data_IF_356088312623
#
_entry.id   IF_356088312623
#
_cell.length_a   1.000
_cell.length_b   1.000
_cell.length_c   1.000
_cell.angle_alpha   90.00
_cell.angle_beta   90.00
_cell.angle_gamma   90.00
#
_symmetry.space_group_name_H-M   'P 1'
#
loop_
_entity.id
_entity.type
_entity.pdbx_description
1 polymer ?
#
# COMPACT_ATOMS: atom_id res chain seq x y z
N UNK A 1 0.01 22.16 -7.04
CA UNK A 1 -1.07 20.98 -7.92
C UNK A 1 -2.03 21.36 -9.35
N UNK A 2 -2.04 20.79 -10.42
CA UNK A 2 -3.50 20.97 -10.87
C UNK A 2 -4.89 20.05 -10.41
N UNK A 3 -6.03 20.48 -10.88
CA UNK A 3 -7.42 20.12 -10.19
C UNK A 3 -7.61 18.45 -10.10
N UNK A 4 -7.17 17.94 -11.20
CA UNK A 4 -7.11 16.84 -11.65
C UNK A 4 -6.16 16.20 -10.56
N UNK A 5 -5.01 16.12 -10.22
CA UNK A 5 -4.19 16.03 -9.31
C UNK A 5 -4.38 15.58 -7.74
N UNK A 6 -5.08 16.69 -7.59
CA UNK A 6 -5.67 17.22 -6.43
C UNK A 6 -6.94 16.02 -6.11
N UNK A 7 -7.93 15.79 -7.27
CA UNK A 7 -8.96 14.73 -7.11
C UNK A 7 -8.25 13.33 -6.80
N UNK A 8 -7.71 12.98 -7.75
CA UNK A 8 -6.85 11.77 -7.60
C UNK A 8 -6.12 11.76 -5.84
N UNK A 9 -5.54 12.49 -5.52
CA UNK A 9 -4.74 12.59 -4.32
C UNK A 9 -5.40 12.21 -2.95
N UNK A 10 -6.67 12.64 -3.38
CA UNK A 10 -7.48 12.63 -2.48
C UNK A 10 -8.28 11.02 -2.98
N UNK A 11 -8.51 10.86 -4.08
CA UNK A 11 -9.14 9.39 -3.92
C UNK A 11 -8.04 8.57 -3.98
N UNK A 12 -6.88 8.53 -3.81
CA UNK A 12 -5.66 7.36 -3.26
C UNK A 12 -6.18 7.72 -1.19
N UNK A 13 -6.19 8.91 -0.88
CA UNK A 13 -6.50 8.46 0.80
C UNK A 13 -7.62 8.06 0.78
N UNK A 14 -9.15 8.28 -0.30
CA UNK A 14 -10.27 8.02 0.26
C UNK A 14 -9.63 5.85 0.47
N UNK A 15 -9.52 5.58 -0.58
CA UNK A 15 -8.84 4.11 -0.80
C UNK A 15 -8.06 3.68 0.17
N UNK A 16 -7.11 4.39 0.70
CA UNK A 16 -6.42 4.01 1.33
C UNK A 16 -7.28 4.09 3.17
N UNK A 17 -7.69 4.99 3.95
CA UNK A 17 -8.39 4.97 4.74
C UNK A 17 -10.19 4.06 4.55
N UNK A 18 -10.41 3.51 3.48
CA UNK A 18 -11.14 2.83 3.25
C UNK A 18 -10.34 0.94 3.46
N UNK A 19 -9.68 0.73 2.95
CA UNK A 19 -8.90 -0.61 2.61
C UNK A 19 -7.85 -0.94 3.43
N UNK A 20 -7.43 0.56 4.21
CA UNK A 20 -6.48 0.50 5.00
C UNK A 20 -5.17 0.34 3.98
N UNK A 21 -4.55 -0.68 3.40
CA UNK A 21 -3.69 -0.51 2.79
C UNK A 21 -3.95 -0.92 0.82
N UNK A 22 -5.07 -0.93 1.01
CA UNK A 22 -5.53 -0.85 -0.68
C UNK A 22 -5.06 0.21 -1.55
N UNK A 23 -5.53 1.55 -0.81
CA UNK A 23 -5.15 2.62 -1.58
C UNK A 23 -3.96 3.11 -2.11
N UNK A 24 -3.06 2.15 -1.78
CA UNK A 24 -1.44 2.68 -1.88
C UNK A 24 -1.14 2.31 -3.55
N UNK A 25 -1.46 1.26 -3.97
CA UNK A 25 -1.53 0.51 -4.83
C UNK A 25 -1.73 1.84 -6.30
N UNK A 26 -2.93 2.85 -6.04
CA UNK A 26 -3.24 4.02 -6.49
C UNK A 26 -2.30 5.43 -7.47
N UNK A 27 -1.41 5.00 -5.86
CA UNK A 27 -0.31 6.19 -5.47
C UNK A 27 0.47 6.51 -6.93
N UNK A 28 0.95 5.00 -6.94
CA UNK A 28 1.96 4.58 -7.95
C UNK A 28 2.08 5.51 -9.48
N UNK A 29 0.95 4.62 -9.69
CA UNK A 29 -0.42 5.31 -11.38
C UNK A 29 -0.20 6.82 -11.28
N UNK A 30 -0.65 7.01 -10.50
CA UNK A 30 -1.42 8.59 -10.16
C UNK A 30 0.16 9.28 -10.17
N UNK A 31 0.88 9.27 -10.06
CA UNK A 31 2.31 9.53 -9.85
C UNK A 31 3.15 10.00 -11.59
N UNK A 32 3.02 8.71 -11.55
CA UNK A 32 3.90 8.48 -12.68
C UNK A 32 3.26 9.09 -14.09
N UNK A 33 1.45 8.84 -14.05
CA UNK A 33 0.71 9.66 -14.76
C UNK A 33 0.16 10.74 -15.46
N UNK A 34 -0.34 11.41 -13.92
CA UNK A 34 -1.01 12.52 -13.75
C UNK A 34 0.38 14.00 -13.56
N UNK A 35 1.32 12.90 -12.58
CA UNK A 35 2.49 14.02 -12.18
C UNK A 35 3.44 13.84 -13.16
N UNK A 36 3.88 12.70 -13.97
CA UNK A 36 4.64 12.72 -15.22
C UNK A 36 6.13 12.52 -14.53
N UNK A 37 6.35 11.85 -13.37
CA UNK A 37 7.27 11.28 -12.44
C UNK A 37 7.64 10.16 -13.31
N UNK A 38 9.11 10.32 -13.58
CA UNK A 38 9.74 8.96 -13.80
C UNK A 38 9.58 7.66 -12.96
N UNK A 39 9.58 6.56 -13.49
CA UNK A 39 9.52 5.13 -12.61
C UNK A 39 10.07 5.54 -11.52
N UNK A 40 11.67 5.29 -10.98
CA UNK A 40 12.45 5.36 -9.93
C UNK A 40 11.41 6.70 -8.89
N UNK A 41 11.34 8.02 -9.28
CA UNK A 41 11.15 8.67 -8.66
C UNK A 41 9.52 8.70 -7.75
N UNK A 42 8.92 7.86 -8.72
CA UNK A 42 7.80 7.89 -8.96
C UNK A 42 7.01 6.65 -7.43
N UNK A 43 8.07 5.32 -7.53
CA UNK A 43 8.28 4.30 -6.58
C UNK A 43 8.85 5.37 -5.47
N UNK A 44 9.71 6.05 -5.34
CA UNK A 44 10.31 6.47 -3.82
C UNK A 44 9.36 7.69 -3.20
N UNK A 45 8.26 8.17 -4.14
CA UNK A 45 7.56 9.47 -3.89
C UNK A 45 6.90 8.84 -3.07
N UNK A 46 6.03 7.65 -3.97
CA UNK A 46 4.48 6.89 -3.33
C UNK A 46 4.94 6.59 -1.72
N UNK A 47 6.20 5.70 -1.76
CA UNK A 47 6.74 5.61 -0.68
C UNK A 47 6.49 6.66 0.94
N UNK A 48 6.76 7.81 0.47
CA UNK A 48 6.46 8.87 1.27
C UNK A 48 5.15 9.09 1.44
N UNK A 49 4.40 9.78 0.29
CA UNK A 49 2.96 9.64 0.50
C UNK A 49 1.94 8.71 1.22
N UNK A 50 2.50 7.38 0.71
CA UNK A 50 1.89 6.12 1.47
C UNK A 50 2.31 5.76 3.15
N UNK A 51 3.84 6.25 3.36
CA UNK A 51 3.95 6.05 4.76
C UNK A 51 3.55 7.30 6.00
N UNK A 52 3.22 8.34 5.08
CA UNK A 52 2.38 9.61 5.59
C UNK A 52 0.89 8.98 6.28
N UNK A 53 0.42 8.97 5.56
CA UNK A 53 -1.33 9.07 5.00
C UNK A 53 -1.43 7.47 6.30
N UNK A 54 -0.55 6.74 5.58
CA UNK A 54 -1.04 5.53 6.65
C UNK A 54 -0.20 5.77 8.00
N UNK A 55 0.46 6.56 8.48
CA UNK A 55 0.97 6.90 10.06
C UNK A 55 -0.02 7.62 10.54
N UNK A 56 -0.85 8.74 9.52
CA UNK A 56 -2.07 9.57 9.95
C UNK A 56 -3.38 8.84 10.10
N UNK A 57 -3.64 7.33 9.76
CA UNK A 57 -4.79 6.75 9.31
C UNK A 57 -4.88 5.98 10.50
N UNK A 58 -3.74 5.24 10.80
CA UNK A 58 -3.00 4.26 12.27
C UNK A 58 -3.79 5.22 13.20
N UNK A 59 -4.17 6.27 13.43
CA UNK A 59 -4.42 6.76 15.07
C UNK A 59 -5.95 6.80 14.87
N UNK A 60 -6.81 6.43 13.54
CA UNK A 60 -8.06 6.28 13.98
C UNK A 60 -8.35 5.35 13.86
N UNK A 61 -7.11 4.74 13.48
CA UNK A 61 -7.49 2.60 13.98
C UNK A 61 -7.18 1.87 15.04
N UNK A 62 -6.41 2.47 15.50
CA UNK A 62 -5.63 2.27 16.97
C UNK A 62 -6.84 2.70 17.86
N UNK A 63 -7.48 4.39 18.28
CA UNK A 63 -8.75 4.60 18.82
C UNK A 63 -9.79 3.70 18.65
N UNK A 64 -9.80 2.97 17.37
CA UNK A 64 -10.93 1.97 17.56
C UNK A 64 -10.43 0.56 18.21
N UNK A 65 -9.68 0.42 18.72
CA UNK A 65 -8.98 -0.92 19.15
C UNK A 65 -8.57 -1.45 18.35
N UNK A 66 -8.47 -1.37 16.75
CA UNK A 66 -8.36 -2.46 15.66
C UNK A 66 -6.73 -2.23 15.33
N UNK A 67 -5.90 -2.41 16.07
CA UNK A 67 -4.67 -2.37 15.78
C UNK A 67 -4.00 -3.92 17.08
N UNK A 68 -3.38 -4.39 16.39
CA UNK A 68 -2.16 -5.68 17.37
C UNK A 68 -0.74 -5.46 17.13
N UNK A 69 -0.98 -4.56 17.99
CA UNK A 69 0.86 -3.91 17.96
C UNK A 69 1.58 -4.77 18.11
N UNK A 70 1.63 -6.19 18.68
CA UNK A 70 3.04 -7.17 18.91
C UNK A 70 3.05 -7.64 17.81
N UNK A 71 1.84 -8.07 17.08
CA UNK A 71 1.92 -8.83 15.84
C UNK A 71 2.35 -7.47 14.52
N UNK A 72 1.70 -6.73 14.60
CA UNK A 72 2.32 -5.33 13.93
C UNK A 72 3.62 -5.06 13.65
N UNK A 73 4.11 -4.80 14.87
CA UNK A 73 5.61 -4.40 15.38
C UNK A 73 6.91 -5.76 14.87
N UNK A 74 6.25 -6.41 14.55
CA UNK A 74 7.26 -8.35 14.26
C UNK A 74 7.00 -8.09 12.84
N UNK A 75 5.98 -7.72 12.35
CA UNK A 75 5.64 -7.89 10.76
C UNK A 75 6.87 -6.69 9.98
N UNK A 76 6.13 -5.58 10.86
CA UNK A 76 7.17 -3.82 10.49
C UNK A 76 8.21 -4.25 10.26
N UNK A 77 9.09 -4.75 11.62
CA UNK A 77 10.53 -5.14 11.51
C UNK A 77 11.35 -6.12 10.63
N UNK A 78 10.44 -6.93 10.23
CA UNK A 78 10.99 -7.90 9.26
C UNK A 78 10.65 -6.76 7.88
N UNK A 79 9.60 -6.99 7.68
CA UNK A 79 9.06 -5.67 6.66
C UNK A 79 9.87 -4.72 6.14
N UNK A 80 10.76 -3.87 7.21
CA UNK A 80 11.58 -2.89 7.04
C UNK A 80 12.94 -3.58 6.38
N UNK A 81 12.86 -4.20 7.06
CA UNK A 81 15.13 -4.80 6.46
C UNK A 81 14.21 -5.71 4.80
N UNK A 82 13.36 -5.65 4.77
CA UNK A 82 12.89 -6.48 3.42
C UNK A 82 13.20 -5.09 2.58
N UNK A 83 12.07 -3.99 2.83
CA UNK A 83 11.71 -3.25 2.17
C UNK A 83 13.06 -2.45 1.91
N UNK A 84 14.10 -1.98 2.68
CA UNK A 84 14.63 -1.28 2.85
C UNK A 84 15.69 -1.92 1.54
N UNK A 85 16.06 -3.29 1.55
CA UNK A 85 17.09 -4.01 1.31
C UNK A 85 16.29 -4.47 -0.38
N UNK A 86 15.06 -4.25 -0.71
CA UNK A 86 14.13 -4.12 -1.62
C UNK A 86 14.22 -2.91 -2.73
N UNK A 87 14.30 -1.99 -1.90
CA UNK A 87 14.67 -0.51 -2.65
C UNK A 87 15.72 -0.79 -2.64
N UNK A 88 16.83 -0.85 -1.69
CA UNK A 88 17.97 -0.94 -2.79
C UNK A 88 18.57 -1.56 -3.78
N UNK A 89 18.02 -2.76 -3.47
CA UNK A 89 17.92 -3.56 -4.85
C UNK A 89 17.34 -3.23 -5.69
N UNK A 90 16.33 -2.02 -6.21
CA UNK A 90 15.56 -1.88 -7.11
C UNK A 90 16.62 -0.43 -8.01
N UNK A 91 17.78 -0.54 -7.63
CA UNK A 91 18.37 0.79 -8.43
C UNK A 91 19.20 -0.52 -9.37
N UNK A 92 19.87 -1.45 -9.14
CA UNK A 92 20.00 -2.61 -10.12
C UNK A 92 19.16 -3.62 -11.10
N UNK A 93 17.76 -2.78 -11.31
CA UNK A 93 16.77 -3.46 -11.92
C UNK A 93 16.07 -1.81 -12.84
N UNK A 94 16.05 -2.43 -13.98
CA UNK A 94 15.52 -1.35 -15.06
C UNK A 94 13.88 -1.01 -14.57
N UNK A 95 13.84 0.31 -14.45
CA UNK A 95 12.31 0.77 -14.32
C UNK A 95 10.86 0.41 -15.08
N UNK A 96 11.25 0.04 -16.06
CA UNK A 96 10.04 -0.83 -16.80
C UNK A 96 10.05 -1.72 -16.23
N UNK A 97 10.97 -3.11 -16.07
CA UNK A 97 10.75 -4.47 -14.86
C UNK A 97 9.91 -3.85 -13.82
N UNK A 98 10.65 -3.03 -12.86
CA UNK A 98 9.70 -2.84 -11.98
C UNK A 98 8.38 -2.38 -12.06
N UNK A 99 7.97 -1.88 -13.13
CA UNK A 99 6.73 -1.64 -13.53
C UNK A 99 5.67 -2.41 -14.21
N UNK A 100 6.43 -3.20 -14.69
CA UNK A 100 5.82 -4.33 -15.24
C UNK A 100 5.85 -5.80 -14.09
N UNK A 101 6.32 -6.21 -13.34
CA UNK A 101 6.15 -6.37 -11.91
C UNK A 101 5.18 -5.31 -11.24
N UNK A 102 5.19 -4.72 -11.37
CA UNK A 102 3.73 -3.65 -10.68
C UNK A 102 2.48 -4.26 -10.99
N UNK A 103 2.11 -4.07 -12.63
CA UNK A 103 1.28 -4.36 -13.16
C UNK A 103 0.60 -5.31 -12.74
N UNK A 104 1.34 -7.17 -13.12
CA UNK A 104 1.13 -8.44 -12.45
C UNK A 104 0.78 -8.25 -11.36
N UNK A 105 1.21 -7.40 -10.47
CA UNK A 105 0.67 -7.51 -9.59
C UNK A 105 -0.75 -6.86 -9.00
N UNK A 106 -0.85 -5.53 -9.31
CA UNK A 106 -2.21 -5.00 -9.91
C UNK A 106 -3.11 -6.14 -10.25
N UNK A 107 -2.37 -6.57 -11.39
CA UNK A 107 -4.05 -7.47 -11.95
C UNK A 107 -4.32 -8.85 -11.19
N UNK A 108 -3.27 -9.42 -10.49
CA UNK A 108 -3.57 -10.04 -9.70
C UNK A 108 -4.17 -10.33 -7.95
N UNK A 109 -4.33 -8.74 -7.56
CA UNK A 109 -4.91 -8.18 -6.60
C UNK A 109 -6.20 -7.79 -6.75
N UNK A 110 -6.58 -6.93 -8.10
CA UNK A 110 -7.95 -6.63 -8.63
C UNK A 110 -8.94 -7.92 -8.85
N UNK A 111 -8.39 -9.25 -9.58
CA UNK A 111 -8.40 -10.84 -9.49
C UNK A 111 -8.99 -11.44 -8.52
N UNK A 112 -7.99 -11.07 -7.23
CA UNK A 112 -8.76 -11.62 -5.76
C UNK A 112 -9.48 -11.14 -5.54
N UNK A 113 -9.97 -9.32 -5.78
CA UNK A 113 -10.44 -8.90 -4.54
C UNK A 113 -11.99 -8.36 -5.42
N UNK A 114 -12.14 -9.34 -6.48
CA UNK A 114 -13.36 -9.14 -7.35
C UNK A 114 -13.89 -10.47 -7.60
N UNK A 115 -13.33 -11.68 -7.55
CA UNK A 115 -13.44 -13.19 -7.49
C UNK A 115 -14.41 -13.40 -5.99
N UNK A 116 -13.85 -12.49 -4.97
CA UNK A 116 -14.43 -12.42 -3.69
C UNK A 116 -13.48 -13.91 -2.71
N UNK A 117 -13.13 -13.92 -1.45
CA UNK A 117 -12.46 -14.57 -1.11
C UNK A 117 -13.61 -15.05 0.08
N UNK A 118 -13.47 -16.06 -0.03
CA UNK A 118 -13.99 -16.97 1.01
C UNK A 118 -13.68 -16.18 2.50
N UNK A 119 -14.55 -15.65 3.73
CA UNK A 119 -14.21 -15.26 4.72
C UNK A 119 -13.53 -16.18 5.45
N UNK A 120 -12.07 -15.90 6.13
CA UNK A 120 -10.90 -16.66 6.06
C UNK A 120 -11.09 -16.36 7.79
N UNK A 121 -11.86 -17.80 7.92
CA UNK A 121 -11.83 -18.24 9.92
C UNK A 121 -10.35 -17.38 10.58
N UNK A 122 -10.81 -16.97 11.37
CA UNK A 122 -9.57 -16.42 12.33
C UNK A 122 -8.67 -17.49 12.74
N UNK A 123 -7.67 -17.78 12.62
CA UNK A 123 -6.42 -18.65 12.97
C UNK A 123 -6.65 -18.65 14.60
N UNK A 124 -7.36 -19.89 15.42
CA UNK A 124 -7.33 -20.12 17.01
C UNK A 124 -6.33 -20.75 17.46
N UNK A 125 -5.29 -19.60 18.04
CA UNK A 125 -3.92 -19.88 18.00
C UNK A 125 -3.02 -19.02 17.95
N UNK A 126 -1.75 -19.03 19.10
CA UNK A 126 -0.38 -18.21 18.92
C UNK A 126 -0.11 -18.70 17.40
N UNK A 127 0.16 -17.03 17.00
CA UNK A 127 0.56 -17.22 15.66
C UNK A 127 2.56 -17.27 15.62
N UNK A 128 2.90 -18.35 14.68
CA UNK A 128 4.24 -18.56 14.10
C UNK A 128 5.16 -17.16 13.78
N UNK A 129 6.06 -16.84 14.84
CA UNK A 129 6.60 -15.82 14.69
C UNK A 129 7.79 -15.73 13.77
N UNK A 130 8.37 -17.11 13.20
CA UNK A 130 9.18 -17.34 12.37
C UNK A 130 8.30 -17.10 10.63
N UNK A 131 6.98 -17.49 10.92
CA UNK A 131 6.29 -17.53 9.48
C UNK A 131 6.05 -16.15 9.25
N UNK A 132 5.83 -14.93 10.54
CA UNK A 132 5.50 -13.74 10.74
C UNK A 132 6.69 -12.99 9.87
N UNK A 133 7.53 -13.48 10.25
CA UNK A 133 9.07 -12.91 10.23
C UNK A 133 9.48 -13.02 8.56
N UNK A 134 9.05 -14.63 7.88
CA UNK A 134 9.31 -14.90 6.55
C UNK A 134 8.78 -14.28 5.82
N UNK A 135 7.32 -13.74 6.31
CA UNK A 135 6.05 -13.38 4.96
C UNK A 135 6.06 -11.36 5.08
N UNK A 136 6.65 -10.80 6.49
CA UNK A 136 7.01 -9.41 6.71
C UNK A 136 8.73 -9.14 5.84
N UNK A 137 9.46 -10.14 5.67
CA UNK A 137 10.80 -10.24 4.89
C UNK A 137 10.09 -10.16 3.17
N UNK A 138 9.66 -11.20 2.68
CA UNK A 138 9.30 -11.66 1.88
C UNK A 138 8.27 -10.35 1.29
N UNK A 139 6.89 -9.90 1.74
CA UNK A 139 6.04 -8.21 1.12
C UNK A 139 6.86 -7.47 1.55
N UNK A 140 8.06 -7.17 2.29
CA UNK A 140 8.81 -6.17 2.56
C UNK A 140 9.60 -5.88 1.24
N UNK A 141 9.97 -6.84 0.69
CA UNK A 141 11.18 -6.96 -0.42
C UNK A 141 10.51 -6.47 -1.52
N UNK A 142 9.39 -7.45 -2.08
CA UNK A 142 8.79 -6.74 -2.84
C UNK A 142 8.04 -5.57 -2.83
N UNK A 143 7.57 -5.07 -1.60
CA UNK A 143 7.32 -3.69 -1.94
C UNK A 143 7.67 -2.53 -1.59
N UNK A 144 9.23 -2.98 -1.44
CA UNK A 144 10.02 -1.90 -1.27
C UNK A 144 10.48 -1.49 -2.86
N UNK A 145 10.74 -3.07 -3.86
CA UNK A 145 10.90 -3.10 -4.78
C UNK A 145 10.01 -2.40 -6.04
N UNK A 146 9.01 -2.50 -5.67
CA UNK A 146 7.84 -2.42 -7.01
C UNK A 146 7.21 -0.39 -6.06
N UNK A 147 7.74 -0.20 -4.97
CA UNK A 147 7.22 1.55 -4.37
C UNK A 147 6.01 1.29 -4.10
N UNK A 148 5.25 0.27 -4.19
CA UNK A 148 3.68 0.54 -3.90
C UNK A 148 2.83 0.81 -2.72
N UNK A 149 3.73 0.85 -1.60
CA UNK A 149 3.56 0.85 -0.11
C UNK A 149 2.75 -0.29 0.83
N UNK A 150 2.69 -1.71 -0.80
CA UNK A 150 2.28 -2.71 -0.21
C UNK A 150 1.32 -3.11 0.52
N UNK A 151 0.51 -2.17 0.95
CA UNK A 151 -0.97 -2.60 2.05
C UNK A 151 -1.59 -3.58 1.35
N UNK A 152 -2.09 -3.56 0.01
CA UNK A 152 -2.61 -4.62 -0.61
C UNK A 152 -1.79 -6.05 -0.73
N UNK A 153 -0.43 -5.91 0.30
CA UNK A 153 -0.24 -7.21 0.54
C UNK A 153 -0.15 -7.60 2.00
N UNK A 154 0.08 -6.86 2.37
CA UNK A 154 0.30 -6.48 3.89
C UNK A 154 -1.00 -7.30 4.75
N UNK A 155 -2.73 -6.50 3.97
CA UNK A 155 -3.51 -6.91 4.51
C UNK A 155 -3.67 -7.94 4.45
N UNK A 156 -3.81 -9.13 3.11
CA UNK A 156 -3.89 -10.24 2.70
C UNK A 156 -2.86 -11.31 3.74
N UNK A 157 -1.70 -10.75 4.24
CA UNK A 157 -0.27 -11.44 4.72
C UNK A 157 -1.29 -11.80 6.09
N UNK A 158 -1.51 -10.51 6.87
CA UNK A 158 -1.62 -10.56 8.40
C UNK A 158 -3.36 -11.21 8.34
N UNK A 159 -3.76 -11.27 7.45
CA UNK A 159 -5.45 -11.51 7.60
C UNK A 159 -5.11 -13.32 7.53
N UNK A 160 -4.34 -14.04 6.32
CA UNK A 160 -4.90 -15.03 6.38
C UNK A 160 -3.73 -16.04 6.66
N UNK A 161 -2.35 -15.29 7.45
CA UNK A 161 -1.14 -15.81 7.66
C UNK A 161 -0.93 -15.64 9.11
N UNK A 162 -1.17 -14.25 9.37
CA UNK A 162 -1.43 -13.99 10.73
C UNK A 162 -2.81 -14.28 11.50
N UNK A 163 -3.94 -14.36 10.42
CA UNK A 163 -4.84 -14.93 11.36
C UNK A 163 -5.95 -14.04 11.93
N UNK A 164 -5.49 -12.56 11.44
CA UNK A 164 -5.89 -11.46 12.04
C UNK A 164 -7.51 -11.60 11.96
N UNK A 165 -8.85 -11.23 12.46
CA UNK A 165 -9.87 -10.55 11.30
C UNK A 165 -9.79 -9.31 11.27
N UNK A 166 -10.54 -9.19 9.97
CA UNK A 166 -10.36 -8.35 8.94
C UNK A 166 -10.19 -6.52 9.45
N UNK A 167 -10.86 -6.34 10.31
CA UNK A 167 -10.56 -5.14 10.70
C UNK A 167 -9.26 -4.87 11.67
N UNK A 168 -8.56 -5.60 12.34
CA UNK A 168 -7.21 -5.92 12.89
C UNK A 168 -6.53 -5.81 11.80
N UNK A 169 -6.86 -6.82 10.93
CA UNK A 169 -5.62 -7.29 9.45
C UNK A 169 -5.45 -5.25 9.37
N UNK A 170 -6.60 -5.02 8.92
CA UNK A 170 -6.41 -3.55 8.61
C UNK A 170 -5.94 -2.47 9.25
N UNK A 171 -6.29 -2.37 10.30
CA UNK A 171 -5.30 -1.40 11.53
C UNK A 171 -3.96 -1.80 11.60
N UNK A 172 -3.92 -3.15 11.73
CA UNK A 172 -2.59 -3.37 12.25
C UNK A 172 -1.64 -3.28 10.73
N UNK A 173 -2.15 -3.28 9.30
CA UNK A 173 -1.32 -3.22 8.41
C UNK A 173 -0.82 -2.03 8.36
N UNK A 174 -1.73 -0.35 8.71
CA UNK A 174 -1.33 0.59 8.37
C UNK A 174 -0.11 0.84 9.19
N UNK A 175 -0.07 0.53 10.83
CA UNK A 175 1.35 0.38 11.68
C UNK A 175 2.12 -0.19 10.58
N UNK A 176 2.25 -1.04 10.18
CA UNK A 176 3.47 -2.19 9.33
C UNK A 176 3.64 -1.20 8.27
N UNK A 177 2.83 -0.46 7.43
CA UNK A 177 3.03 0.43 6.20
C UNK A 177 3.65 1.20 6.32
N UNK A 178 3.19 2.31 7.70
CA UNK A 178 3.73 3.41 8.08
C UNK A 178 5.69 3.36 8.44
N UNK A 179 5.78 2.35 8.90
CA UNK A 179 6.71 1.60 9.47
C UNK A 179 8.13 1.65 8.38
N UNK A 180 7.53 0.27 7.32
CA UNK A 180 8.66 -0.12 6.26
C UNK A 180 8.32 0.81 5.43
N UNK A 181 7.32 2.16 4.83
CA UNK A 181 7.47 2.87 3.95
C UNK A 181 8.69 3.57 3.75
N UNK A 182 8.96 4.21 5.36
CA UNK A 182 10.36 4.88 5.53
C UNK A 182 11.08 4.23 5.72
N UNK A 183 11.38 2.83 5.76
CA UNK A 183 12.53 2.19 5.85
C UNK A 183 13.02 1.84 4.01
N UNK A 184 11.88 1.50 3.60
CA UNK A 184 11.96 1.03 1.91
C UNK A 184 11.91 2.66 1.19
N UNK A 185 11.80 3.82 1.40
CA UNK A 185 12.25 5.14 1.04
C UNK A 185 13.79 5.65 1.34
N UNK A 186 14.45 5.05 2.67
CA UNK A 186 15.81 5.13 2.59
C UNK A 186 16.92 3.91 1.82
N UNK A 187 15.79 3.38 1.38
CA UNK A 187 16.60 2.08 -0.09
C UNK A 187 16.83 3.01 -0.64
N UNK A 188 16.13 3.84 -1.44
CA UNK A 188 15.78 4.37 -2.39
C UNK A 188 16.83 5.91 -2.15
N UNK A 189 16.51 6.43 -1.06
CA UNK A 189 16.97 7.59 -0.99
C UNK A 189 18.38 8.09 -1.61
N UNK A 190 19.43 7.11 -1.77
CA UNK A 190 20.37 7.40 -1.80
C UNK A 190 20.70 8.26 -3.31
N UNK A 191 19.78 7.44 -4.30
CA UNK A 191 19.78 7.63 -5.67
C UNK A 191 18.67 7.86 -6.66
N UNK A 192 17.74 8.62 -6.04
CA UNK A 192 16.90 9.25 -6.72
C UNK A 192 16.51 10.65 -5.51
N UNK A 193 16.21 11.61 -6.78
CA UNK A 193 15.94 13.18 -6.17
C UNK A 193 14.17 13.47 -6.29
N UNK A 194 13.62 13.39 -5.41
CA UNK A 194 12.12 13.56 -4.78
C UNK A 194 12.25 15.12 -4.94
N UNK A 195 10.90 15.52 -5.37
CA UNK A 195 10.42 16.60 -5.21
C UNK A 195 9.91 16.61 -4.09
N UNK A 196 9.84 17.17 -3.24
CA UNK A 196 9.71 17.25 -1.64
C UNK A 196 8.11 18.06 -1.62
N UNK A 197 8.17 18.90 -2.46
CA UNK A 197 6.79 19.52 -2.88
C UNK A 197 5.49 18.72 -3.02
N UNK A 198 5.86 17.99 -4.34
CA UNK A 198 4.55 16.99 -4.70
C UNK A 198 4.33 16.16 -3.73
N UNK A 199 5.35 15.51 -3.02
CA UNK A 199 5.20 14.58 -1.82
C UNK A 199 4.82 15.21 -1.04
N UNK A 200 4.88 16.39 -0.32
CA UNK A 200 3.65 16.83 0.53
C UNK A 200 2.25 17.72 0.13
N UNK A 201 2.47 17.88 -0.82
CA UNK A 201 0.92 18.22 -1.36
C UNK A 201 -0.13 16.83 -1.59
N UNK A 202 0.74 16.36 -2.13
CA UNK A 202 -0.05 14.68 -2.42
C UNK A 202 -0.53 14.21 -1.27
N UNK A 203 0.53 14.27 0.00
CA UNK A 203 0.48 13.24 1.19
C UNK A 203 -0.66 14.10 2.13
N UNK A 204 -0.58 15.56 1.81
CA UNK A 204 -1.70 16.50 2.92
C UNK A 204 -2.86 15.76 2.21
N UNK A 205 -3.44 15.82 1.12
CA UNK A 205 -4.71 15.33 0.48
C UNK A 205 -5.40 14.11 0.41
N UNK A 206 -4.46 13.08 0.64
CA UNK A 206 -4.10 11.64 0.48
C UNK A 206 -5.11 11.33 2.38
N UNK A 207 -4.14 12.54 3.27
CA UNK A 207 -4.32 12.41 4.28
C UNK A 207 -5.66 12.63 5.02
N UNK A 208 -6.04 14.19 4.10
CA UNK A 208 -7.62 14.63 4.04
C UNK A 208 -8.53 13.41 3.56
N UNK A 209 -7.82 12.61 2.24
CA UNK A 209 -8.93 11.47 2.50
C UNK A 209 -9.24 10.59 2.47
N UNK A 210 -8.10 9.85 3.60
CA UNK A 210 -8.04 8.93 4.51
C UNK A 210 -8.81 8.70 5.87
N UNK A 211 -9.07 10.04 6.25
CA UNK A 211 -10.36 10.36 7.11
C UNK A 211 -11.68 10.69 6.74
N UNK A 212 -11.65 10.70 5.46
CA UNK A 212 -12.69 10.62 4.97
C UNK A 212 -13.71 9.06 4.74
N UNK A 213 -12.14 8.34 4.17
CA UNK A 213 -12.53 6.83 3.77
C UNK A 213 -12.58 6.30 5.23
N UNK A 214 -11.74 6.24 6.12
CA UNK A 214 -12.34 6.01 6.99
C UNK A 214 -13.62 6.16 8.39
N UNK A 215 -14.06 7.44 8.13
CA UNK A 215 -15.45 7.58 8.39
C UNK A 215 -16.76 6.81 7.87
N UNK A 216 -16.15 6.79 6.16
CA UNK A 216 -17.28 5.90 5.56
C UNK A 216 -17.12 4.62 5.47
N UNK A 217 -15.82 4.02 5.61
CA UNK A 217 -15.42 2.63 5.54
C UNK A 217 -16.48 1.79 6.88
N UNK A 218 -16.69 1.85 7.79
CA UNK A 218 -17.91 1.56 8.94
C UNK A 218 -19.24 1.27 7.81
N UNK A 219 -19.61 2.01 7.49
CA UNK A 219 -20.94 2.39 6.62
C UNK A 219 -21.36 1.40 5.32
N UNK A 220 -20.19 0.68 4.64
CA UNK A 220 -20.08 0.34 3.79
C UNK A 220 -19.77 -1.23 3.38
N UNK A 221 -20.67 -2.17 3.05
CA UNK A 221 -20.67 -3.35 3.58
C UNK A 221 -19.05 -3.98 2.95
N UNK A 222 -18.35 -4.82 3.47
CA UNK A 222 -16.54 -4.99 3.23
C UNK A 222 -16.75 -5.64 1.94
N UNK A 223 -17.77 -6.29 1.35
CA UNK A 223 -17.93 -6.90 0.08
C UNK A 223 -17.72 -6.05 -1.00
N UNK A 224 -18.36 -5.14 -1.36
CA UNK A 224 -18.95 -4.19 -2.44
C UNK A 224 -17.88 -3.15 -2.07
N UNK A 225 -17.04 -2.46 -0.86
CA UNK A 225 -16.00 -1.69 -1.31
C UNK A 225 -15.22 -2.56 -1.61
N UNK A 226 -14.79 -3.94 -1.51
CA UNK A 226 -13.41 -4.61 -2.01
C UNK A 226 -13.54 -4.61 -3.65
N UNK A 227 -15.07 -5.30 -4.04
CA UNK A 227 -15.20 -5.64 -5.39
C UNK A 227 -15.13 -4.28 -6.19
N UNK A 228 -15.41 -3.34 -5.69
CA UNK A 228 -15.80 -2.02 -5.86
C UNK A 228 -13.96 -1.49 -6.65
N UNK A 229 -13.41 -1.27 -5.05
CA UNK A 229 -12.12 -1.61 -5.69
C UNK A 229 -11.30 -2.06 -6.40
N UNK A 230 -11.82 -3.22 -6.41
CA UNK A 230 -11.00 -4.43 -7.39
C UNK A 230 -10.95 -4.21 -8.50
N UNK A 231 -12.30 -3.46 -8.91
CA UNK A 231 -12.64 -3.15 -10.57
C UNK A 231 -11.88 -1.93 -11.04
N UNK A 232 -11.62 -0.87 -10.00
CA UNK A 232 -10.69 0.10 -10.39
C UNK A 232 -9.10 -0.13 -10.30
N UNK A 233 -8.91 -0.89 -9.65
CA UNK A 233 -7.77 -1.25 -9.34
C UNK A 233 -7.11 -2.23 -11.22
N UNK A 234 -8.53 -3.01 -11.57
CA UNK A 234 -8.30 -3.25 -12.98
C UNK A 234 -8.33 -2.75 -14.62
N UNK A 235 -9.11 -1.69 -14.07
CA UNK A 235 -8.91 -0.30 -14.90
C UNK A 235 -7.71 0.17 -15.43
N UNK A 236 -7.10 0.31 -13.91
CA UNK A 236 -5.70 1.01 -13.83
C UNK A 236 -4.61 0.34 -14.41
N UNK A 237 -4.89 -0.99 -14.25
CA UNK A 237 -4.07 -2.02 -14.68
C UNK A 237 -3.84 -2.07 -16.31
N UNK A 238 -5.05 -2.06 -16.90
CA UNK A 238 -5.63 -1.73 -18.13
C UNK A 238 -5.12 -0.29 -18.51
N UNK A 239 -5.36 0.59 -18.18
CA UNK A 239 -4.77 2.16 -18.34
C UNK A 239 -3.04 1.80 -18.58
N UNK A 240 -2.81 1.20 -17.25
CA UNK A 240 -0.84 1.36 -16.96
C UNK A 240 -0.44 0.62 -18.08
N UNK A 241 -0.99 -0.82 -18.61
CA UNK A 241 -0.76 -1.61 -19.17
C UNK A 241 -1.02 -1.05 -20.82
N UNK A 242 -1.99 -0.34 -21.45
CA UNK A 242 -2.03 0.16 -22.50
C UNK A 242 -0.68 1.08 -22.65
N UNK A 243 -0.51 2.05 -21.96
CA UNK A 243 0.49 2.89 -22.08
C UNK A 243 1.98 2.56 -21.89
N UNK A 244 2.03 1.24 -21.27
CA UNK A 244 3.55 0.43 -21.36
C UNK A 244 3.64 0.35 -22.72
N UNK A 245 2.58 0.05 -23.96
CA UNK A 245 2.84 -0.97 -24.97
C UNK A 245 3.26 0.13 -26.19
N UNK A 246 2.91 1.35 -25.34
CA UNK A 246 3.03 2.28 -26.84
C UNK A 246 4.30 3.18 -26.57
#
# INVERSE_FOLDING_TARGET
MNLIGLVLAVAVGISLGLLGGGGSILTLPILMYAFGMGEKEAIATSLIVVGITSAAAVISHARQGNVEWRTGLIFAAAGSAGAFGGGWFADFIPGSWLVNGFLLMMVATAIAMIRGRKEVKAHEGPLPVPKILAEGLVVGIVTGLVGAGGGFLVVPALALLGGLPMPKAVGTSLVVIAIKSFFGYLGHATHVAIDPMIAMEVSLMAVVGSFVGGVVAPRVPASNLRQAFGVFVMLMAMYMGSKQLM
#
